data_IF_000991634604
#
_entry.id   IF_000991634604
#
_cell.length_a   1.000
_cell.length_b   1.000
_cell.length_c   1.000
_cell.angle_alpha   90.00
_cell.angle_beta   90.00
_cell.angle_gamma   90.00
#
_symmetry.space_group_name_H-M   'P 1'
#
loop_
_entity.id
_entity.type
_entity.pdbx_description
1 polymer ?
#
# COMPACT_ATOMS: atom_id res chain seq x y z
N UNK A 1 -5.86 -38.54 -22.17
CA UNK A 1 -6.26 -37.73 -23.33
C UNK A 1 -6.62 -38.01 -24.50
N UNK A 2 -7.67 -38.79 -24.84
CA UNK A 2 -8.14 -38.64 -26.07
C UNK A 2 -8.91 -38.02 -27.09
N UNK A 3 -8.46 -37.58 -28.59
CA UNK A 3 -8.44 -37.00 -29.33
C UNK A 3 -8.30 -35.40 -29.54
N UNK A 4 -6.69 -35.24 -29.85
CA UNK A 4 -6.40 -33.67 -29.97
C UNK A 4 -6.98 -33.97 -31.62
N UNK A 5 -7.60 -32.40 -31.83
CA UNK A 5 -7.76 -32.13 -33.02
C UNK A 5 -7.15 -31.07 -33.65
N UNK A 6 -6.73 -30.07 -32.93
CA UNK A 6 -5.61 -29.48 -33.24
C UNK A 6 -4.33 -29.32 -32.34
N UNK A 7 -2.91 -29.29 -33.02
CA UNK A 7 -1.77 -29.64 -32.10
C UNK A 7 -1.29 -28.35 -32.66
N UNK A 8 -0.07 -28.32 -32.17
CA UNK A 8 0.92 -26.80 -31.69
C UNK A 8 0.51 -25.83 -32.18
N UNK A 9 -0.82 -25.27 -30.96
CA UNK A 9 -1.40 -24.52 -31.73
C UNK A 9 -0.40 -22.83 -31.27
N UNK A 10 -0.80 -21.79 -32.17
CA UNK A 10 -0.11 -20.55 -32.19
C UNK A 10 -1.14 -19.61 -32.54
N UNK A 11 -1.39 -18.31 -32.15
CA UNK A 11 -2.36 -17.33 -32.09
C UNK A 11 -1.71 -15.89 -32.33
N UNK A 12 -1.53 -15.33 -33.39
CA UNK A 12 -1.00 -14.10 -33.94
C UNK A 12 -2.14 -13.54 -33.90
N UNK A 13 -2.09 -11.75 -33.53
CA UNK A 13 -2.59 -10.44 -33.67
C UNK A 13 -2.06 -9.63 -34.80
N UNK A 14 -2.80 -9.22 -35.54
CA UNK A 14 -2.31 -8.17 -37.03
C UNK A 14 -2.82 -7.32 -36.95
N UNK A 15 -2.31 -5.89 -36.74
CA UNK A 15 -3.31 -4.59 -36.91
C UNK A 15 -3.23 -4.43 -35.65
N UNK A 16 -3.12 -5.08 -34.58
CA UNK A 16 -3.68 -4.87 -33.25
C UNK A 16 -2.58 -4.94 -31.91
N UNK A 17 -2.34 -3.93 -31.18
CA UNK A 17 -1.33 -3.80 -30.27
C UNK A 17 -2.11 -5.02 -28.91
N UNK A 18 -1.78 -5.86 -28.57
CA UNK A 18 -2.30 -6.68 -27.89
C UNK A 18 -0.82 -7.31 -26.44
N UNK A 19 -1.20 -7.11 -25.60
CA UNK A 19 -0.23 -7.39 -24.72
C UNK A 19 -1.51 -8.24 -23.29
N UNK A 20 -0.71 -8.89 -22.20
CA UNK A 20 -1.17 -9.57 -21.27
C UNK A 20 -1.93 -10.88 -21.53
N UNK A 21 -1.46 -11.94 -22.93
CA UNK A 21 -2.42 -12.45 -23.51
C UNK A 21 -1.80 -13.96 -22.34
N UNK A 22 -3.07 -14.38 -21.68
CA UNK A 22 -3.18 -15.58 -21.02
C UNK A 22 -3.87 -16.65 -21.39
N UNK A 23 -3.55 -18.28 -21.97
CA UNK A 23 -2.13 -18.25 -21.31
C UNK A 23 -1.35 -18.25 -22.31
N UNK A 24 0.10 -18.01 -21.64
CA UNK A 24 1.31 -17.48 -22.41
C UNK A 24 1.87 -18.44 -23.49
N UNK A 25 1.60 -19.80 -23.38
CA UNK A 25 1.59 -21.03 -24.25
C UNK A 25 0.08 -21.72 -24.52
N UNK A 26 -0.03 -21.65 -25.85
CA UNK A 26 -1.53 -22.62 -26.28
C UNK A 26 -1.67 -23.87 -26.07
N UNK A 27 -2.19 -24.46 -25.16
CA UNK A 27 -2.54 -25.92 -25.20
C UNK A 27 -2.95 -26.43 -26.37
N UNK A 28 -2.88 -27.61 -26.19
CA UNK A 28 -3.74 -28.58 -28.07
C UNK A 28 -5.10 -28.46 -27.63
N UNK A 29 -5.90 -28.22 -29.09
CA UNK A 29 -7.10 -28.29 -29.28
C UNK A 29 -8.11 -29.77 -28.72
N UNK A 30 -8.56 -30.13 -27.43
CA UNK A 30 -9.43 -31.34 -28.05
C UNK A 30 -10.77 -31.75 -28.24
N UNK A 31 -11.49 -32.57 -28.74
CA UNK A 31 -12.46 -32.20 -29.32
C UNK A 31 -13.66 -32.20 -28.72
N UNK A 32 -13.55 -32.19 -27.06
CA UNK A 32 -14.85 -31.53 -25.69
C UNK A 32 -14.25 -30.24 -25.14
N UNK A 33 -13.19 -29.75 -25.28
CA UNK A 33 -12.54 -28.87 -24.47
C UNK A 33 -11.79 -27.19 -25.37
N UNK A 34 -12.38 -26.45 -25.15
CA UNK A 34 -12.26 -25.60 -25.79
C UNK A 34 -10.94 -24.78 -24.92
N UNK A 35 -9.64 -24.19 -25.84
CA UNK A 35 -9.20 -23.27 -25.92
C UNK A 35 -9.48 -21.81 -25.65
N UNK A 36 -9.37 -21.65 -24.38
CA UNK A 36 -9.88 -20.08 -24.40
C UNK A 36 -8.39 -19.09 -23.70
N UNK A 37 -8.73 -17.67 -24.72
CA UNK A 37 -7.29 -17.14 -24.90
C UNK A 37 -8.16 -15.94 -24.22
N UNK A 38 -7.63 -15.38 -22.92
CA UNK A 38 -7.62 -13.55 -22.82
C UNK A 38 -6.51 -12.77 -23.04
N UNK A 39 -6.72 -11.77 -23.49
CA UNK A 39 -5.80 -10.89 -23.46
C UNK A 39 -6.31 -9.32 -23.53
N UNK A 40 -5.23 -8.33 -23.22
CA UNK A 40 -5.63 -6.60 -23.41
C UNK A 40 -5.17 -6.21 -24.26
N UNK A 41 -5.96 -5.66 -25.15
CA UNK A 41 -5.36 -4.56 -26.69
C UNK A 41 -5.31 -3.25 -25.65
N UNK A 42 -4.65 -2.43 -26.86
CA UNK A 42 -4.06 -1.16 -27.03
C UNK A 42 -5.11 -0.35 -28.16
N UNK A 43 -5.79 0.44 -28.03
CA UNK A 43 -6.32 1.35 -29.24
C UNK A 43 -5.71 1.76 -30.43
N UNK A 44 -5.85 1.68 -31.62
CA UNK A 44 -4.76 1.57 -32.33
C UNK A 44 -4.18 3.08 -32.63
N UNK A 45 -2.90 3.32 -32.73
CA UNK A 45 -2.55 4.27 -32.81
C UNK A 45 -2.77 4.66 -33.84
N UNK A 46 -3.31 6.08 -33.95
CA UNK A 46 -3.78 6.97 -35.43
C UNK A 46 -2.77 6.84 -36.52
N UNK A 47 -3.11 5.86 -37.32
CA UNK A 47 -1.76 5.80 -38.63
C UNK A 47 -1.53 4.13 -38.71
N UNK A 48 -2.16 3.38 -38.37
CA UNK A 48 -1.98 1.95 -38.62
C UNK A 48 -3.19 1.54 -39.54
N UNK A 49 -3.29 1.42 -40.68
CA UNK A 49 -3.51 1.12 -42.36
C UNK A 49 -4.02 -0.89 -42.00
N UNK A 50 -4.76 -0.90 -41.59
CA UNK A 50 -5.61 -2.18 -41.99
C UNK A 50 -6.26 -2.75 -40.81
N UNK A 51 -7.78 -3.66 -41.14
CA UNK A 51 -8.70 -4.47 -40.79
C UNK A 51 -7.75 -5.42 -39.49
N UNK A 52 -7.90 -4.99 -37.92
CA UNK A 52 -7.00 -5.81 -37.16
C UNK A 52 -7.53 -7.33 -37.65
N UNK A 53 -6.63 -8.16 -37.07
CA UNK A 53 -7.18 -9.79 -37.51
C UNK A 53 -6.08 -10.64 -36.50
N UNK A 54 -6.95 -11.89 -36.07
CA UNK A 54 -6.47 -13.04 -35.22
C UNK A 54 -6.06 -14.14 -36.08
N UNK A 55 -4.73 -14.30 -36.25
CA UNK A 55 -4.54 -15.73 -37.37
C UNK A 55 -3.94 -16.79 -36.38
N UNK A 56 -5.00 -17.68 -36.33
CA UNK A 56 -4.86 -18.92 -35.62
C UNK A 56 -4.00 -19.99 -36.74
N UNK A 57 -2.86 -20.62 -36.35
CA UNK A 57 -1.97 -21.67 -36.70
C UNK A 57 -2.16 -22.81 -35.79
N UNK A 58 -2.20 -24.12 -36.96
CA UNK A 58 -1.86 -25.03 -35.95
C UNK A 58 -1.16 -26.26 -37.03
N UNK A 59 -1.44 -27.64 -36.69
CA UNK A 59 -1.29 -29.01 -37.30
C UNK A 59 -2.66 -29.73 -37.01
N UNK A 60 -3.70 -29.62 -37.69
CA UNK A 60 -4.78 -30.97 -37.81
C UNK A 60 -4.41 -31.96 -38.07
N UNK A 61 -5.68 -32.80 -38.34
CA UNK A 61 -5.25 -34.44 -38.89
C UNK A 61 -5.36 -34.52 -40.16
N UNK A 62 -5.75 -33.22 -41.23
CA UNK A 62 -5.52 -32.90 -42.50
C UNK A 62 -4.40 -32.47 -42.99
N UNK A 63 -3.26 -32.02 -42.19
CA UNK A 63 -2.29 -31.16 -42.34
C UNK A 63 -2.31 -29.84 -41.49
N UNK A 64 -1.65 -29.12 -42.12
CA UNK A 64 -1.58 -27.31 -41.53
C UNK A 64 -2.74 -26.71 -41.91
N UNK A 65 -3.25 -26.32 -40.64
CA UNK A 65 -4.27 -25.59 -40.13
C UNK A 65 -4.16 -24.19 -40.11
N UNK A 66 -4.59 -23.26 -40.93
CA UNK A 66 -4.52 -21.98 -40.79
C UNK A 66 -6.25 -21.07 -40.56
N UNK A 67 -6.09 -20.29 -39.68
CA UNK A 67 -7.91 -19.66 -40.12
C UNK A 67 -7.41 -18.10 -39.48
N UNK A 68 -8.03 -17.04 -40.19
CA UNK A 68 -7.73 -15.84 -40.49
C UNK A 68 -9.33 -15.26 -39.81
N UNK A 69 -9.35 -14.61 -38.85
CA UNK A 69 -10.44 -14.11 -37.78
C UNK A 69 -10.46 -12.35 -37.99
N UNK A 70 -11.41 -11.87 -38.55
CA UNK A 70 -11.54 -10.63 -38.65
C UNK A 70 -11.66 -10.09 -37.20
N UNK A 71 -10.92 -9.28 -36.51
CA UNK A 71 -11.47 -8.50 -35.59
C UNK A 71 -12.23 -7.05 -35.36
N UNK A 72 -13.12 -7.04 -35.01
CA UNK A 72 -14.47 -5.57 -35.33
C UNK A 72 -14.04 -5.04 -33.63
N UNK A 73 -13.12 -4.03 -33.33
CA UNK A 73 -12.66 -3.24 -32.78
C UNK A 73 -13.43 -2.07 -32.54
N UNK A 74 -14.44 -1.37 -33.02
CA UNK A 74 -15.39 -0.97 -33.01
C UNK A 74 -16.41 -1.26 -32.56
N UNK A 75 -17.17 -2.58 -32.74
CA UNK A 75 -18.28 -2.88 -32.25
C UNK A 75 -17.72 -3.74 -30.93
N UNK A 76 -16.77 -3.72 -30.53
CA UNK A 76 -16.66 -3.90 -29.16
C UNK A 76 -15.74 -2.49 -28.02
N UNK A 77 -15.82 -2.00 -28.82
CA UNK A 77 -15.54 -0.48 -28.41
C UNK A 77 -16.92 0.04 -27.21
N UNK A 78 -18.11 0.05 -27.77
CA UNK A 78 -19.60 0.26 -27.80
C UNK A 78 -20.07 -0.71 -26.41
N UNK A 79 -19.25 -2.15 -26.44
CA UNK A 79 -19.38 -2.73 -25.25
C UNK A 79 -18.35 -3.14 -24.18
N UNK A 80 -18.06 -2.15 -23.65
CA UNK A 80 -17.70 -2.22 -21.91
C UNK A 80 -18.16 -3.31 -21.15
N UNK A 81 -17.65 -4.43 -21.16
CA UNK A 81 -18.16 -5.40 -20.43
C UNK A 81 -16.91 -5.66 -19.14
N UNK A 82 -17.54 -5.02 -18.34
CA UNK A 82 -16.72 -5.13 -16.55
C UNK A 82 -16.28 -6.67 -16.45
N UNK A 83 -17.32 -7.57 -16.79
CA UNK A 83 -16.91 -9.24 -16.84
C UNK A 83 -15.84 -9.86 -17.29
N UNK A 84 -15.52 -9.42 -18.32
CA UNK A 84 -14.03 -9.92 -19.04
C UNK A 84 -12.72 -9.35 -18.61
N UNK A 85 -12.77 -8.03 -17.80
CA UNK A 85 -11.79 -7.85 -17.15
C UNK A 85 -11.49 -8.54 -15.58
N UNK A 86 -12.34 -9.11 -15.02
CA UNK A 86 -12.18 -10.04 -14.03
C UNK A 86 -12.08 -11.44 -14.65
N UNK A 87 -12.14 -12.00 -15.71
CA UNK A 87 -11.81 -13.42 -16.19
C UNK A 87 -10.63 -13.39 -16.66
N UNK A 88 -10.25 -12.51 -16.87
CA UNK A 88 -8.92 -12.35 -17.07
C UNK A 88 -8.07 -12.32 -16.05
N UNK A 89 -8.30 -11.48 -14.85
CA UNK A 89 -7.59 -11.71 -13.81
C UNK A 89 -7.38 -12.53 -13.13
N UNK A 90 -9.00 -13.31 -12.89
CA UNK A 90 -9.08 -14.19 -12.33
C UNK A 90 -8.11 -15.63 -13.40
N UNK A 91 -7.89 -16.08 -14.18
CA UNK A 91 -7.23 -16.78 -15.00
C UNK A 91 -5.69 -16.56 -15.06
N UNK A 92 -5.14 -15.39 -15.23
CA UNK A 92 -3.86 -14.97 -14.65
C UNK A 92 -3.80 -15.32 -13.22
N UNK A 93 -4.14 -14.75 -11.95
CA UNK A 93 -3.90 -15.44 -10.82
C UNK A 93 -3.61 -16.85 -10.78
N UNK A 94 -5.48 -17.97 -10.95
CA UNK A 94 -4.83 -19.08 -11.19
C UNK A 94 -3.44 -19.73 -12.05
N UNK A 95 -3.03 -19.05 -12.92
CA UNK A 95 -1.97 -19.24 -13.30
C UNK A 95 -0.41 -19.08 -12.73
N UNK A 96 -0.42 -18.01 -12.49
CA UNK A 96 0.63 -17.93 -10.93
C UNK A 96 0.54 -18.48 -10.21
N UNK A 97 -0.69 -18.83 -9.63
CA UNK A 97 -1.20 -19.95 -8.01
C UNK A 97 -0.54 -21.12 -8.57
N UNK A 98 -0.54 -21.51 -9.86
CA UNK A 98 -0.66 -23.07 -10.51
C UNK A 98 1.17 -22.98 -10.44
N UNK A 99 1.92 -22.07 -10.96
CA UNK A 99 3.05 -21.85 -10.92
C UNK A 99 3.97 -22.22 -9.67
N UNK A 100 3.52 -21.33 -8.44
CA UNK A 100 3.81 -21.20 -7.56
C UNK A 100 3.74 -22.17 -7.10
N UNK A 101 2.61 -23.03 -6.85
CA UNK A 101 2.37 -24.60 -5.96
C UNK A 101 3.79 -25.41 -6.70
N UNK A 102 3.75 -25.74 -8.11
CA UNK A 102 4.43 -26.35 -8.93
C UNK A 102 6.29 -25.92 -8.14
N UNK A 103 6.49 -25.22 -8.27
CA UNK A 103 8.38 -24.35 -8.20
C UNK A 103 8.46 -24.29 -6.34
N UNK A 104 7.03 -24.40 -5.85
CA UNK A 104 7.79 -23.55 -4.38
C UNK A 104 7.80 -22.32 -3.88
N UNK A 105 7.64 -21.86 -3.07
CA UNK A 105 8.10 -21.06 -2.15
C UNK A 105 6.80 -19.78 -2.47
N UNK A 106 7.35 -18.48 -2.59
CA UNK A 106 6.77 -17.14 -2.94
C UNK A 106 7.05 -16.55 -3.62
N UNK A 107 7.47 -16.50 -4.93
CA UNK A 107 7.79 -15.93 -5.88
C UNK A 107 6.91 -14.94 -6.66
N UNK A 108 5.39 -15.32 -6.54
CA UNK A 108 4.56 -14.86 -7.12
C UNK A 108 3.43 -14.27 -6.40
N UNK A 109 3.96 -14.28 -4.74
CA UNK A 109 2.93 -13.76 -3.49
C UNK A 109 2.75 -12.23 -4.16
N UNK A 110 4.19 -11.20 -4.45
CA UNK A 110 3.77 -10.07 -4.91
C UNK A 110 2.82 -9.89 -5.95
N UNK A 111 3.02 -10.46 -7.07
CA UNK A 111 2.15 -10.47 -7.95
C UNK A 111 0.65 -10.47 -8.14
N UNK A 112 0.74 -11.80 -7.36
CA UNK A 112 -1.24 -12.18 -7.30
C UNK A 112 -1.65 -11.12 -6.05
N UNK A 113 -1.02 -10.78 -5.43
CA UNK A 113 -1.07 -9.70 -4.34
C UNK A 113 -1.79 -8.34 -4.81
N UNK A 114 -1.21 -8.03 -5.66
CA UNK A 114 -1.06 -6.78 -6.63
C UNK A 114 -2.49 -7.22 -7.58
N UNK A 115 -2.56 -8.45 -8.18
CA UNK A 115 -3.79 -8.41 -9.07
C UNK A 115 -4.81 -8.43 -8.22
N UNK A 116 -4.96 -9.07 -7.05
CA UNK A 116 -5.92 -9.25 -6.03
C UNK A 116 -6.50 -7.60 -5.52
N UNK A 117 -5.38 -6.97 -5.05
CA UNK A 117 -5.80 -5.84 -5.22
C UNK A 117 -6.23 -4.66 -6.24
N UNK A 118 -5.64 -4.57 -7.59
CA UNK A 118 -5.98 -3.70 -8.55
C UNK A 118 -7.46 -4.00 -8.99
N UNK A 119 -7.87 -5.89 -9.18
CA UNK A 119 -9.23 -5.97 -9.14
C UNK A 119 -9.99 -6.34 -8.18
N UNK A 120 -10.02 -5.96 -6.76
CA UNK A 120 -10.58 -5.78 -5.85
C UNK A 120 -11.29 -7.88 -5.96
N UNK A 121 -10.15 -8.70 -6.07
CA UNK A 121 -10.17 -10.15 -6.25
C UNK A 121 -9.76 -10.88 -4.71
N UNK A 122 -10.40 -12.17 -4.17
CA UNK A 122 -10.19 -12.45 -3.11
C UNK A 122 -9.10 -13.44 -3.64
N UNK A 123 -8.03 -13.47 -3.14
CA UNK A 123 -7.00 -14.48 -3.89
C UNK A 123 -6.51 -15.24 -2.36
N UNK A 124 -5.42 -15.91 -2.39
CA UNK A 124 -4.70 -16.81 -0.93
C UNK A 124 -3.53 -15.54 -0.34
N UNK A 125 -3.57 -14.01 -0.24
CA UNK A 125 -3.16 -13.42 -0.28
C UNK A 125 -3.85 -11.88 -0.16
N UNK A 126 -5.10 -12.12 0.09
CA UNK A 126 -5.75 -11.01 0.13
C UNK A 126 -7.36 -10.91 0.46
N UNK A 127 -7.78 -10.57 1.59
CA UNK A 127 -9.10 -10.94 2.17
C UNK A 127 -10.15 -9.24 2.01
N UNK A 128 -11.24 -9.63 2.39
CA UNK A 128 -12.19 -8.55 2.14
C UNK A 128 -12.88 -8.66 3.95
N UNK A 129 -11.93 -7.57 4.47
CA UNK A 129 -12.41 -7.08 6.04
C UNK A 129 -13.51 -6.20 6.18
N UNK A 130 -14.42 -6.10 6.64
CA UNK A 130 -15.48 -4.69 6.58
C UNK A 130 -15.22 -4.09 8.16
N UNK A 131 -15.10 -2.90 8.39
CA UNK A 131 -14.50 -2.43 9.97
C UNK A 131 -15.96 -1.43 9.75
N UNK A 132 -16.46 -1.85 10.84
CA UNK A 132 -17.48 -0.99 11.54
C UNK A 132 -16.95 0.08 12.42
N UNK A 133 -17.41 1.38 12.15
CA UNK A 133 -16.76 2.04 13.13
C UNK A 133 -17.83 2.66 14.04
N UNK A 134 -18.12 2.22 15.30
CA UNK A 134 -18.98 2.98 15.98
C UNK A 134 -18.33 4.12 16.93
N UNK A 135 -18.58 5.43 16.73
CA UNK A 135 -18.16 6.63 17.42
C UNK A 135 -18.84 6.39 18.77
N UNK A 136 -18.79 6.27 20.12
CA UNK A 136 -19.20 5.73 21.32
C UNK A 136 -19.53 7.52 22.32
N UNK A 137 -18.69 8.67 21.42
CA UNK A 137 -19.16 10.11 21.70
C UNK A 137 -18.92 10.55 20.97
N UNK A 138 -20.09 10.93 19.87
CA UNK A 138 -19.69 11.71 19.17
C UNK A 138 -19.74 13.14 19.44
N UNK A 139 -20.11 13.68 20.82
CA UNK A 139 -20.31 14.61 20.94
C UNK A 139 -19.12 15.94 21.73
N UNK A 140 -18.46 14.72 22.10
CA UNK A 140 -16.96 15.01 23.07
C UNK A 140 -18.12 15.58 24.45
N UNK A 141 -18.96 15.49 24.52
CA UNK A 141 -19.55 15.11 26.18
C UNK A 141 -19.62 13.92 27.31
N UNK A 142 -18.09 14.14 27.82
CA UNK A 142 -17.56 13.14 28.92
C UNK A 142 -17.93 13.77 30.28
N UNK A 143 -18.54 13.11 30.50
CA UNK A 143 -19.22 13.27 32.29
C UNK A 143 -18.29 12.32 33.17
N UNK A 144 -17.43 13.34 33.75
CA UNK A 144 -16.55 12.89 34.90
C UNK A 144 -17.35 12.25 35.80
N UNK A 145 -16.96 11.11 36.23
CA UNK A 145 -17.60 10.46 37.39
C UNK A 145 -15.86 10.72 38.29
N UNK A 146 -16.74 10.83 39.60
CA UNK A 146 -15.50 10.83 40.81
C UNK A 146 -15.89 9.19 41.59
N UNK A 147 -15.01 8.48 41.06
CA UNK A 147 -15.06 7.27 41.47
C UNK A 147 -14.15 7.33 42.49
N UNK A 148 -14.06 6.61 43.42
CA UNK A 148 -13.33 6.86 44.92
C UNK A 148 -12.10 5.41 44.44
N UNK A 149 -10.80 5.96 44.43
CA UNK A 149 -9.82 5.50 45.04
C UNK A 149 -9.51 4.57 45.74
N UNK A 150 -9.99 3.47 45.77
CA UNK A 150 -9.45 2.75 46.98
C UNK A 150 -7.77 2.94 47.36
N UNK A 151 -7.50 2.88 48.82
CA UNK A 151 -5.97 2.31 48.83
C UNK A 151 -5.31 1.25 48.65
N UNK A 152 -4.69 0.63 48.04
CA UNK A 152 -4.28 -0.72 47.68
C UNK A 152 -3.96 -1.58 49.12
N UNK A 153 -4.45 -2.80 49.53
CA UNK A 153 -4.12 -3.18 51.46
C UNK A 153 -2.66 -3.14 51.62
N UNK A 154 -2.50 -2.45 52.80
CA UNK A 154 -1.17 -2.84 53.15
C UNK A 154 -0.59 -1.77 53.29
N UNK A 155 -1.20 -0.43 52.42
CA UNK A 155 -0.11 1.03 52.43
C UNK A 155 -1.26 1.75 53.96
N UNK A 156 -0.04 2.59 54.28
CA UNK A 156 -0.67 3.22 55.04
C UNK A 156 -0.75 4.88 54.76
N UNK A 157 -1.49 5.89 55.66
CA UNK A 157 -2.37 6.99 55.07
C UNK A 157 -0.97 7.80 55.02
N UNK A 158 -0.15 7.86 55.41
CA UNK A 158 1.45 8.32 54.64
C UNK A 158 1.86 8.01 53.70
N UNK A 159 1.27 7.07 53.05
CA UNK A 159 1.78 6.97 51.96
C UNK A 159 0.48 7.69 50.64
N UNK A 160 -0.18 8.88 50.48
CA UNK A 160 -0.96 9.54 50.06
C UNK A 160 0.23 10.96 50.75
N UNK A 161 0.79 11.54 49.56
CA UNK A 161 1.61 12.59 50.10
C UNK A 161 0.67 14.33 50.26
N UNK A 162 0.71 14.14 51.48
CA UNK A 162 0.11 15.10 52.50
C UNK A 162 0.41 16.58 51.16
N UNK A 163 -1.09 17.20 50.19
CA UNK A 163 -0.57 18.10 49.30
C UNK A 163 -0.45 19.43 50.41
N UNK A 164 -0.32 19.91 51.62
CA UNK A 164 0.32 20.26 52.51
C UNK A 164 2.31 20.22 52.62
N UNK A 165 2.80 18.81 51.91
CA UNK A 165 4.01 18.93 51.93
C UNK A 165 4.52 19.26 50.62
N UNK A 166 3.84 19.78 49.64
CA UNK A 166 4.08 19.69 48.42
C UNK A 166 4.43 21.54 48.05
N UNK A 167 3.90 22.33 49.59
CA UNK A 167 4.07 23.33 49.50
C UNK A 167 5.54 23.96 50.51
N UNK A 168 5.73 23.54 51.35
CA UNK A 168 7.39 23.20 51.61
C UNK A 168 8.36 23.38 50.84
N UNK A 169 8.77 24.78 50.00
CA UNK A 169 9.87 25.18 49.16
C UNK A 169 10.62 24.30 49.46
N UNK A 170 11.19 23.00 48.65
CA UNK A 170 12.58 22.65 48.55
C UNK A 170 13.70 23.85 49.13
N UNK A 171 14.06 24.01 50.17
CA UNK A 171 15.22 25.02 50.28
C UNK A 171 16.15 25.05 48.94
N UNK A 172 16.08 25.25 47.93
CA UNK A 172 16.94 25.28 46.87
C UNK A 172 18.35 25.69 47.66
N UNK A 173 18.95 24.12 47.52
CA UNK A 173 20.40 24.65 47.63
C UNK A 173 21.10 24.87 46.75
N UNK A 174 21.49 26.40 47.11
CA UNK A 174 22.24 27.64 45.90
C UNK A 174 23.25 27.01 45.29
N UNK A 175 23.28 26.72 43.91
CA UNK A 175 24.35 26.20 42.95
C UNK A 175 24.95 26.67 42.72
N UNK A 176 25.93 26.34 43.41
CA UNK A 176 27.56 27.32 43.30
C UNK A 176 27.80 28.17 42.05
N UNK A 177 26.99 28.04 40.93
CA UNK A 177 27.09 29.00 39.27
C UNK A 177 26.39 30.19 39.84
N UNK A 178 25.64 29.93 40.97
CA UNK A 178 24.40 31.30 41.72
C UNK A 178 25.30 32.36 42.70
N UNK A 179 26.37 31.73 43.15
CA UNK A 179 27.36 32.46 43.72
C UNK A 179 28.78 33.27 42.66
N UNK A 180 28.81 32.77 41.52
CA UNK A 180 29.50 33.28 40.65
C UNK A 180 28.62 34.34 39.63
N UNK A 181 27.69 34.16 39.56
CA UNK A 181 26.49 35.35 38.81
C UNK A 181 26.70 36.45 39.80
N UNK A 182 26.39 36.18 41.17
CA UNK A 182 26.49 37.39 42.22
C UNK A 182 28.02 37.92 41.96
N UNK A 183 28.70 37.22 41.71
CA UNK A 183 30.32 37.81 42.09
C UNK A 183 30.50 38.82 40.48
N UNK A 184 30.16 38.27 39.44
CA UNK A 184 30.09 38.77 38.01
C UNK A 184 29.64 40.17 37.97
N UNK A 185 28.32 40.21 39.04
CA UNK A 185 27.46 41.70 38.64
C UNK A 185 28.12 42.79 39.84
N UNK A 186 28.01 42.42 40.64
CA UNK A 186 28.98 43.05 41.72
C UNK A 186 30.56 43.36 40.75
N UNK A 187 31.04 42.90 40.33
CA UNK A 187 32.21 43.56 39.39
C UNK A 187 32.26 44.26 38.19
N UNK A 188 30.75 43.91 37.49
CA UNK A 188 30.61 44.84 36.53
C UNK A 188 30.11 46.56 37.01
N UNK A 189 29.12 45.87 38.73
CA UNK A 189 29.29 47.25 39.18
C UNK A 189 29.94 48.46 39.38
N UNK A 190 31.02 47.03 40.27
CA UNK A 190 32.33 47.92 40.66
C UNK A 190 33.28 48.33 39.59
N UNK A 191 33.28 48.36 38.64
CA UNK A 191 33.86 48.74 37.58
C UNK A 191 32.86 49.48 36.35
N UNK A 192 31.84 49.95 36.28
CA UNK A 192 31.05 51.29 36.21
C UNK A 192 31.00 52.03 37.06
N UNK A 193 31.13 52.14 38.58
CA UNK A 193 31.16 52.94 39.16
C UNK A 193 33.04 53.72 38.86
N UNK A 194 34.03 52.39 38.83
CA UNK A 194 35.10 53.15 38.82
C UNK A 194 35.68 54.08 37.43
N UNK A 195 34.60 53.23 36.72
CA UNK A 195 34.45 54.12 35.07
C UNK A 195 34.35 56.18 35.54
N UNK A 196 33.05 55.83 36.35
CA UNK A 196 32.50 56.71 36.66
C UNK A 196 33.13 57.99 37.35
N UNK A 197 34.49 57.40 38.36
CA UNK A 197 35.11 58.63 38.90
C UNK A 197 36.08 58.36 38.34
N UNK A 198 37.05 57.98 37.36
CA UNK A 198 38.05 58.40 36.46
C UNK A 198 37.26 59.60 35.34
N UNK A 199 35.98 59.59 34.68
CA UNK A 199 35.82 60.59 33.96
C UNK A 199 35.45 61.91 34.85
N UNK A 200 35.33 61.86 36.17
CA UNK A 200 35.32 63.14 37.06
C UNK A 200 36.86 63.86 36.74
N UNK A 201 38.16 63.03 36.77
CA UNK A 201 39.41 63.75 36.90
C UNK A 201 39.92 64.20 35.76
N UNK A 202 39.18 64.61 34.74
CA UNK A 202 39.77 64.93 33.43
C UNK A 202 38.77 66.74 33.34
N UNK A 203 38.78 67.39 34.29
CA UNK A 203 38.23 68.72 34.00
C UNK A 203 38.62 69.26 35.19
N UNK A 204 40.16 69.91 34.99
CA UNK A 204 40.59 70.92 36.38
C UNK A 204 42.41 71.12 35.79
#
# INVERSE_FOLDING_TARGET
>A
IESPVLTSVQARFEGLDVYDVEPPQLPDVLAERPVIVFGKWRAPAAGRHGQPRLVVEGQGAGGPYRQELPVDVQAAAGQDEPALRFLWARHRIASLSDQEALTGGDAQKAAITRLGLDYSLLTQYTSFIAVDQVVRNPGGQGATSNQPSPMPEGVTDRAVGDASALGAAVASTPEPETWAAMLVVLAVLGAQLARRRQRRSYTA
#
